data_IF_944516291207
#
_entry.id   IF_944516291207
#
_cell.length_a   1.000
_cell.length_b   1.000
_cell.length_c   1.000
_cell.angle_alpha   90.00
_cell.angle_beta   90.00
_cell.angle_gamma   90.00
#
_symmetry.space_group_name_H-M   'P 1'
#
loop_
_entity.id
_entity.type
_entity.pdbx_description
1 polymer ?
#
# COMPACT_ATOMS: atom_id res chain seq x y z
N UNK A 1 -15.94 31.78 15.29
CA UNK A 1 -15.57 30.92 16.84
C UNK A 1 -14.46 30.73 16.92
N UNK A 2 -14.08 30.81 17.68
CA UNK A 2 -12.29 30.61 18.37
C UNK A 2 -11.83 29.48 18.37
N UNK A 3 -11.04 29.02 17.09
CA UNK A 3 -10.40 27.66 16.70
C UNK A 3 -10.18 26.94 18.05
N UNK A 4 -10.39 25.99 18.38
CA UNK A 4 -10.42 24.71 19.73
C UNK A 4 -8.66 24.86 18.95
N UNK A 5 -7.43 24.84 20.18
CA UNK A 5 -6.05 24.26 19.99
C UNK A 5 -6.43 22.92 19.30
N UNK A 6 -5.92 22.30 18.34
CA UNK A 6 -5.64 21.17 17.64
C UNK A 6 -4.97 20.55 18.45
N UNK A 7 -5.35 19.62 19.10
CA UNK A 7 -4.59 18.73 20.17
C UNK A 7 -3.27 18.20 18.62
N UNK A 8 -2.21 18.35 19.22
CA UNK A 8 -0.90 18.03 18.64
C UNK A 8 -0.71 16.78 18.42
N UNK A 9 -1.54 15.94 17.29
CA UNK A 9 -0.77 14.52 17.36
C UNK A 9 0.42 14.60 16.57
N UNK A 10 1.40 13.66 17.28
CA UNK A 10 2.60 13.69 17.25
C UNK A 10 2.90 12.05 17.03
N UNK A 11 3.35 11.98 15.28
CA UNK A 11 4.04 10.87 15.03
C UNK A 11 5.30 10.62 15.64
N UNK A 12 5.65 9.43 15.79
CA UNK A 12 7.44 9.10 15.99
C UNK A 12 7.47 8.13 14.53
N UNK A 13 8.82 7.62 13.88
CA UNK A 13 9.43 6.61 13.35
C UNK A 13 10.12 5.93 14.49
N UNK A 14 9.80 4.58 14.02
CA UNK A 14 10.71 3.75 14.50
C UNK A 14 11.31 2.71 13.08
N UNK A 15 12.84 2.36 12.68
CA UNK A 15 12.82 1.25 12.15
C UNK A 15 13.39 0.15 12.80
N UNK A 16 12.17 -0.89 11.42
CA UNK A 16 11.83 -1.85 12.01
C UNK A 16 12.62 -3.01 11.78
N UNK A 17 13.23 -3.05 10.75
CA UNK A 17 14.45 -3.82 9.93
C UNK A 17 14.87 -3.39 8.66
N UNK A 18 16.14 -3.50 8.65
CA UNK A 18 17.02 -3.45 7.22
C UNK A 18 17.94 -4.24 7.21
N UNK A 19 17.44 -5.13 5.78
CA UNK A 19 17.96 -6.24 5.43
C UNK A 19 18.04 -6.39 4.17
N UNK A 20 18.67 -6.24 3.36
CA UNK A 20 19.03 -6.72 1.78
C UNK A 20 18.01 -7.92 1.37
N UNK A 21 17.73 -8.92 1.79
CA UNK A 21 16.67 -9.78 1.36
C UNK A 21 15.07 -8.57 1.23
N UNK A 22 15.05 -8.01 1.61
CA UNK A 22 14.18 -7.04 1.13
C UNK A 22 14.07 -5.89 0.06
N UNK A 23 15.23 -5.58 -0.20
CA UNK A 23 15.68 -4.43 -1.08
C UNK A 23 14.88 -4.76 -2.09
N UNK A 24 13.76 -3.67 -2.57
CA UNK A 24 12.80 -3.92 -3.49
C UNK A 24 11.66 -2.39 -3.68
N UNK A 25 11.54 -2.50 -5.04
CA UNK A 25 10.35 -1.30 -5.49
C UNK A 25 8.67 -2.33 -6.10
N UNK A 26 7.75 -1.54 -6.10
CA UNK A 26 6.73 -1.93 -6.75
C UNK A 26 6.22 -3.27 -6.63
N UNK A 27 6.53 -3.73 -5.26
CA UNK A 27 6.01 -5.04 -4.32
C UNK A 27 4.60 -4.58 -3.67
N UNK A 28 4.09 -5.74 -3.23
CA UNK A 28 2.80 -5.64 -2.29
C UNK A 28 2.77 -5.79 -1.16
N UNK A 29 2.43 -4.82 0.45
CA UNK A 29 2.71 -5.12 1.41
C UNK A 29 1.31 -5.53 2.01
N UNK A 30 0.94 -6.22 2.65
CA UNK A 30 -0.06 -6.39 3.59
C UNK A 30 0.07 -6.14 5.03
N UNK A 31 -0.37 -6.00 5.90
CA UNK A 31 -0.33 -6.27 7.43
C UNK A 31 -1.22 -7.25 7.62
N UNK A 32 -1.23 -8.74 8.67
CA UNK A 32 -2.19 -9.64 9.11
C UNK A 32 -1.57 -10.07 9.96
N UNK A 33 -2.66 -9.29 11.19
CA UNK A 33 -2.77 -9.35 12.38
C UNK A 33 -1.40 -8.95 12.67
N UNK A 34 -0.13 -9.67 13.26
CA UNK A 34 0.74 -9.69 14.13
C UNK A 34 2.73 -9.78 12.76
N UNK A 35 1.87 -9.85 11.04
CA UNK A 35 2.88 -10.29 10.50
C UNK A 35 2.88 -9.50 9.40
N UNK A 36 4.06 -9.01 8.66
CA UNK A 36 3.73 -8.01 7.18
C UNK A 36 4.57 -8.92 6.41
N UNK A 37 3.15 -9.34 5.03
CA UNK A 37 3.40 -10.59 4.19
C UNK A 37 3.97 -9.15 3.28
N UNK A 38 5.12 -9.68 2.24
CA UNK A 38 5.46 -8.91 1.32
C UNK A 38 5.70 -9.64 -0.17
N UNK A 39 5.27 -9.27 -0.84
CA UNK A 39 5.17 -10.26 -2.31
C UNK A 39 5.56 -9.62 -3.61
N UNK A 40 6.22 -10.07 -4.38
CA UNK A 40 6.58 -9.18 -5.91
C UNK A 40 7.73 -8.14 -5.97
N UNK A 41 7.69 -7.20 -6.35
CA UNK A 41 8.80 -6.08 -6.70
C UNK A 41 9.74 -6.47 -7.54
N UNK A 42 10.47 -5.47 -7.83
CA UNK A 42 11.92 -5.06 -8.38
C UNK A 42 13.24 -4.52 -7.68
N UNK A 43 14.45 -5.12 -8.02
CA UNK A 43 15.60 -4.76 -7.59
C UNK A 43 15.95 -3.94 -8.80
N UNK A 44 16.04 -4.37 -9.84
CA UNK A 44 16.30 -3.47 -11.13
C UNK A 44 15.09 -3.36 -11.97
N UNK A 45 15.13 -2.13 -12.52
CA UNK A 45 13.83 -1.81 -13.39
C UNK A 45 13.34 -3.29 -14.52
N UNK A 46 12.53 -3.67 -14.37
CA UNK A 46 11.73 -4.26 -15.35
C UNK A 46 12.16 -5.94 -15.23
N UNK A 47 12.76 -6.31 -13.79
CA UNK A 47 13.32 -7.68 -12.81
C UNK A 47 12.73 -7.68 -11.85
N UNK A 48 11.37 -8.55 -12.09
CA UNK A 48 10.87 -8.92 -11.21
C UNK A 48 11.55 -9.94 -10.39
N UNK A 49 11.59 -10.06 -8.90
CA UNK A 49 12.42 -10.57 -7.79
C UNK A 49 12.38 -11.97 -8.19
N UNK A 50 11.02 -12.37 -7.33
CA UNK A 50 10.65 -14.03 -7.18
C UNK A 50 9.54 -14.18 -6.95
N UNK A 51 9.56 -15.70 -6.96
CA UNK A 51 7.68 -15.88 -6.10
C UNK A 51 7.74 -16.30 -5.02
N UNK A 52 8.36 -15.67 -4.20
CA UNK A 52 8.46 -15.98 -2.60
C UNK A 52 7.81 -14.92 -1.88
N UNK A 53 7.35 -15.36 -0.65
CA UNK A 53 6.50 -14.03 0.53
C UNK A 53 7.43 -14.03 1.91
N UNK A 54 8.27 -12.81 1.55
CA UNK A 54 9.32 -12.11 2.50
C UNK A 54 7.76 -11.94 3.64
N UNK A 55 8.00 -12.88 5.18
CA UNK A 55 7.17 -12.52 6.01
C UNK A 55 7.88 -11.53 7.51
N UNK A 56 7.24 -10.78 7.85
CA UNK A 56 8.13 -10.03 9.40
C UNK A 56 7.39 -9.91 9.96
N UNK A 57 7.72 -10.86 11.14
CA UNK A 57 6.27 -10.61 12.43
C UNK A 57 7.10 -9.10 13.13
N UNK A 58 5.55 -8.75 13.77
CA UNK A 58 5.70 -7.48 14.38
C UNK A 58 5.64 -7.60 16.12
N UNK A 59 5.71 -8.88 16.44
CA UNK A 59 5.90 -8.83 17.89
C UNK A 59 7.63 -9.13 18.12
N UNK A 60 8.00 -8.88 19.02
CA UNK A 60 9.23 -9.14 19.58
C UNK A 60 9.34 -10.61 20.05
N UNK A 61 10.84 -11.39 19.67
CA UNK A 61 10.41 -12.62 19.72
C UNK A 61 10.16 -13.40 20.92
N UNK A 62 9.22 -13.65 21.49
CA UNK A 62 8.92 -14.56 22.82
C UNK A 62 9.98 -15.55 22.61
N UNK A 63 10.82 -15.66 23.46
CA UNK A 63 12.13 -17.16 23.37
C UNK A 63 11.15 -18.10 23.66
N UNK A 64 10.45 -19.06 23.32
CA UNK A 64 9.66 -20.28 23.85
C UNK A 64 10.28 -20.94 25.31
N UNK A 65 9.71 -21.11 26.49
CA UNK A 65 10.16 -21.77 27.54
C UNK A 65 10.37 -22.69 27.93
N UNK A 66 11.50 -23.40 26.79
CA UNK A 66 11.92 -24.92 27.06
C UNK A 66 13.22 -24.90 26.61
N UNK A 67 14.41 -24.28 27.60
CA UNK A 67 15.46 -24.95 28.00
C UNK A 67 16.36 -24.22 29.24
N UNK A 68 15.54 -25.24 30.22
CA UNK A 68 16.41 -25.25 31.38
C UNK A 68 18.05 -24.86 31.21
N UNK A 69 18.76 -23.91 31.85
CA UNK A 69 19.83 -24.01 32.09
C UNK A 69 20.50 -22.51 32.02
N UNK A 70 21.23 -22.05 33.36
CA UNK A 70 21.62 -20.87 33.73
C UNK A 70 23.46 -20.74 32.99
N UNK A 71 23.59 -19.87 31.71
CA UNK A 71 24.53 -19.48 31.61
C UNK A 71 25.05 -17.99 32.11
N UNK A 72 25.87 -18.06 32.96
CA UNK A 72 26.57 -16.55 33.82
C UNK A 72 27.52 -15.81 32.61
N UNK A 73 26.88 -14.56 32.29
CA UNK A 73 27.50 -13.71 31.08
C UNK A 73 26.04 -13.08 30.35
N UNK A 74 25.35 -12.24 31.11
CA UNK A 74 24.40 -11.58 30.73
C UNK A 74 24.88 -10.23 30.50
N UNK A 75 25.24 -9.83 29.11
CA UNK A 75 25.07 -8.19 28.72
C UNK A 75 23.99 -8.45 27.99
N UNK A 76 23.17 -7.26 28.71
CA UNK A 76 21.35 -6.83 28.32
C UNK A 76 21.65 -6.14 26.95
N UNK A 77 21.37 -6.67 25.87
CA UNK A 77 20.72 -6.41 25.04
C UNK A 77 20.07 -7.62 23.79
N UNK A 78 18.98 -7.27 24.73
CA UNK A 78 18.07 -8.42 24.37
C UNK A 78 17.58 -7.01 23.01
N UNK A 79 18.10 -7.17 21.88
CA UNK A 79 17.72 -6.40 21.02
C UNK A 79 16.12 -6.71 20.12
N UNK A 80 15.20 -5.89 19.76
CA UNK A 80 14.32 -6.01 19.70
C UNK A 80 14.16 -6.81 18.27
N UNK A 81 14.70 -7.80 17.87
CA UNK A 81 15.26 -7.90 16.39
C UNK A 81 13.73 -8.60 16.04
N UNK A 82 12.96 -7.76 14.63
CA UNK A 82 12.26 -8.10 14.41
C UNK A 82 12.97 -9.90 13.09
N UNK A 83 11.83 -11.11 13.22
CA UNK A 83 12.12 -11.98 12.43
C UNK A 83 11.82 -11.86 10.85
N UNK A 84 12.30 -11.96 10.21
CA UNK A 84 12.15 -11.95 8.77
C UNK A 84 12.27 -13.35 8.45
N UNK A 85 11.08 -14.25 7.87
CA UNK A 85 11.21 -15.63 7.29
C UNK A 85 11.00 -15.65 5.64
N UNK A 86 11.30 -16.03 4.75
CA UNK A 86 11.25 -16.00 2.91
C UNK A 86 10.85 -17.37 2.70
N UNK A 87 9.86 -17.31 2.61
CA UNK A 87 9.12 -18.47 1.88
C UNK A 87 8.77 -18.77 0.79
N UNK A 88 9.12 -20.03 0.15
CA UNK A 88 8.54 -20.86 -1.09
C UNK A 88 7.26 -21.65 -0.94
N UNK A 89 6.23 -20.99 -1.81
CA UNK A 89 5.36 -21.45 -1.68
C UNK A 89 4.66 -22.25 -2.87
N UNK A 90 4.34 -23.27 -2.39
CA UNK A 90 3.90 -23.99 -3.93
C UNK A 90 2.22 -23.14 -4.72
N UNK A 91 2.23 -23.28 -6.17
CA UNK A 91 1.20 -22.54 -6.49
C UNK A 91 1.51 -20.78 -6.44
N UNK A 92 2.86 -20.27 -6.35
CA UNK A 92 2.43 -19.19 -6.04
C UNK A 92 2.55 -18.13 -7.17
N UNK A 93 1.74 -17.32 -7.76
CA UNK A 93 1.53 -16.16 -8.51
C UNK A 93 3.13 -15.96 -9.22
N UNK A 94 3.45 -16.21 -10.59
CA UNK A 94 4.65 -15.83 -11.38
C UNK A 94 5.05 -14.24 -10.43
N UNK A 95 6.61 -14.34 -10.86
CA UNK A 95 6.95 -12.96 -10.24
C UNK A 95 6.62 -11.59 -10.85
N UNK A 96 6.46 -11.01 -10.14
CA UNK A 96 5.68 -9.41 -10.94
C UNK A 96 6.06 -8.10 -10.36
N UNK A 97 5.33 -7.22 -10.91
CA UNK A 97 5.64 -6.05 -10.16
C UNK A 97 4.13 -5.02 -10.34
N UNK A 98 4.31 -3.98 -9.52
CA UNK A 98 3.30 -3.34 -9.96
C UNK A 98 1.87 -3.60 -9.86
N UNK A 99 1.66 -4.96 -9.05
CA UNK A 99 0.46 -5.27 -8.21
C UNK A 99 0.06 -4.45 -7.40
N UNK A 100 -1.32 -4.59 -6.59
CA UNK A 100 -1.86 -3.88 -5.46
C UNK A 100 -2.18 -5.08 -4.94
N UNK A 101 -2.94 -5.21 -3.70
CA UNK A 101 -3.25 -5.78 -2.82
C UNK A 101 -3.86 -5.48 -1.52
N UNK A 102 -4.91 -6.43 -1.11
CA UNK A 102 -5.83 -5.73 0.31
C UNK A 102 -6.05 -6.58 1.31
N UNK A 103 -6.08 -6.29 2.12
CA UNK A 103 -6.62 -7.28 3.30
C UNK A 103 -8.09 -7.84 3.59
N UNK A 104 -8.61 -8.81 3.50
CA UNK A 104 -10.02 -9.10 3.91
C UNK A 104 -9.65 -10.69 4.22
N UNK A 105 -10.33 -10.73 5.92
CA UNK A 105 -10.34 -11.71 6.62
C UNK A 105 -9.18 -12.62 6.96
N UNK A 106 -8.18 -12.13 7.41
CA UNK A 106 -7.10 -12.27 7.43
C UNK A 106 -6.14 -12.66 6.75
N UNK A 107 -5.82 -12.54 5.19
CA UNK A 107 -5.58 -12.99 3.82
C UNK A 107 -5.76 -11.63 3.47
N UNK A 108 -4.14 -11.75 2.59
CA UNK A 108 -4.27 -10.93 1.19
C UNK A 108 -4.55 -11.55 -0.37
N UNK A 109 -5.28 -10.33 -0.73
CA UNK A 109 -5.67 -10.58 -1.80
C UNK A 109 -4.81 -9.52 -2.82
N UNK A 110 -4.55 -10.21 -4.00
CA UNK A 110 -3.96 -9.25 -5.01
C UNK A 110 -4.37 -9.78 -6.71
N UNK A 111 -4.36 -8.67 -7.60
CA UNK A 111 -4.64 -8.89 -9.01
C UNK A 111 -3.50 -8.30 -9.61
N UNK A 112 -3.38 -9.49 -10.76
CA UNK A 112 -2.55 -8.68 -12.30
C UNK A 112 -1.28 -8.50 -11.71
N UNK A 113 -0.83 -7.33 -12.39
CA UNK A 113 0.68 -6.63 -12.24
C UNK A 113 0.96 -6.87 -13.55
N UNK A 114 2.83 -6.52 -13.70
CA UNK A 114 3.79 -6.64 -14.73
C UNK A 114 4.44 -7.97 -14.78
N UNK A 115 4.87 -8.45 -15.75
CA UNK A 115 5.91 -9.58 -15.64
C UNK A 115 5.99 -9.98 -16.80
N UNK A 116 6.55 -11.36 -16.94
CA UNK A 116 7.19 -11.54 -18.10
C UNK A 116 8.06 -11.18 -18.68
N UNK A 117 8.90 -11.91 -19.83
CA UNK A 117 10.14 -11.26 -20.21
C UNK A 117 9.29 -10.03 -21.24
N UNK A 118 8.74 -9.49 -21.96
CA UNK A 118 8.26 -8.41 -22.30
C UNK A 118 7.56 -7.66 -21.16
N UNK A 119 7.53 -7.82 -19.73
CA UNK A 119 6.79 -6.95 -18.52
C UNK A 119 5.76 -6.32 -19.40
N UNK A 120 4.68 -7.29 -19.75
CA UNK A 120 3.41 -7.19 -19.96
C UNK A 120 2.48 -7.18 -18.70
N UNK A 121 1.44 -6.36 -18.78
CA UNK A 121 0.22 -6.46 -17.98
C UNK A 121 0.10 -8.37 -17.79
N UNK A 122 -0.24 -8.92 -16.67
CA UNK A 122 -0.31 -10.37 -16.80
C UNK A 122 -1.79 -10.30 -16.80
N UNK A 123 -2.54 -11.17 -17.36
CA UNK A 123 -3.57 -11.71 -17.92
C UNK A 123 -4.21 -13.30 -17.36
N UNK A 124 -5.14 -13.07 -16.50
CA UNK A 124 -5.33 -14.49 -15.51
C UNK A 124 -6.81 -14.43 -15.84
N UNK A 125 -7.56 -14.16 -17.00
CA UNK A 125 -9.20 -14.76 -16.66
C UNK A 125 -9.64 -13.79 -15.72
N UNK A 126 -9.57 -13.08 -14.94
CA UNK A 126 -10.00 -11.99 -13.78
C UNK A 126 -9.96 -13.05 -13.02
N UNK A 127 -8.63 -13.69 -12.39
CA UNK A 127 -8.45 -14.44 -11.61
C UNK A 127 -8.15 -13.20 -10.11
N UNK A 128 -8.68 -13.74 -9.03
CA UNK A 128 -7.54 -12.94 -7.77
C UNK A 128 -6.35 -14.04 -6.89
N UNK A 129 -5.81 -13.50 -6.95
CA UNK A 129 -4.79 -14.49 -6.08
C UNK A 129 -5.05 -14.16 -4.68
N UNK A 130 -5.27 -15.21 -3.85
CA UNK A 130 -5.14 -15.17 -2.12
C UNK A 130 -4.10 -15.83 -1.66
N UNK A 131 -3.21 -15.28 -0.72
CA UNK A 131 -2.25 -15.75 0.21
C UNK A 131 -2.67 -15.96 1.88
N UNK A 132 -2.71 -17.15 2.32
CA UNK A 132 -3.51 -17.24 3.51
C UNK A 132 -1.57 -17.43 4.13
N UNK A 133 -1.47 -16.47 5.22
CA UNK A 133 -0.37 -16.65 6.17
C UNK A 133 -0.32 -17.55 7.03
N UNK A 134 -1.28 -18.01 7.74
CA UNK A 134 -1.91 -18.95 8.58
C UNK A 134 -0.54 -20.53 8.06
N UNK A 135 -1.88 -21.03 6.46
CA UNK A 135 -0.80 -22.14 5.97
C UNK A 135 -0.21 -21.83 5.18
N UNK A 136 0.66 -20.42 5.00
CA UNK A 136 1.87 -20.13 3.90
C UNK A 136 1.26 -20.86 2.71
N UNK A 137 0.08 -20.31 2.04
CA UNK A 137 -0.22 -21.05 0.78
C UNK A 137 -1.15 -19.67 0.15
N UNK A 138 -0.83 -20.47 -1.29
CA UNK A 138 -1.74 -19.25 -1.88
C UNK A 138 -2.60 -20.17 -2.78
N UNK A 139 -3.98 -19.82 -3.34
CA UNK A 139 -4.95 -19.85 -4.03
C UNK A 139 -5.06 -18.85 -4.93
N UNK A 140 -5.69 -19.72 -6.15
CA UNK A 140 -6.02 -19.01 -6.91
C UNK A 140 -7.91 -18.85 -7.52
N UNK A 141 -8.04 -17.82 -7.15
CA UNK A 141 -9.90 -17.76 -7.14
C UNK A 141 -10.14 -17.51 -8.88
N UNK A 142 -10.74 -17.91 -9.44
CA UNK A 142 -11.32 -18.19 -10.63
C UNK A 142 -12.64 -17.28 -10.29
N UNK A 143 -13.19 -16.29 -10.76
CA UNK A 143 -14.95 -15.58 -11.05
C UNK A 143 -15.87 -16.83 -11.42
N UNK A 144 -16.68 -16.95 -10.87
CA UNK A 144 -17.78 -18.08 -11.13
C UNK A 144 -18.50 -18.45 -12.14
N UNK A 145 -18.30 -17.60 -12.74
CA UNK A 145 -19.11 -17.34 -14.47
C UNK A 145 -17.42 -16.66 -15.14
N UNK A 146 -17.34 -17.17 -15.86
CA UNK A 146 -15.78 -17.25 -17.30
C UNK A 146 -16.29 -16.04 -18.20
N UNK A 147 -17.33 -16.09 -18.39
CA UNK A 147 -18.67 -15.70 -19.59
C UNK A 147 -18.41 -14.30 -19.02
N UNK A 148 -18.97 -14.08 -17.74
CA UNK A 148 -18.88 -12.48 -17.19
C UNK A 148 -18.09 -11.60 -17.13
N UNK A 149 -18.20 -10.24 -17.41
CA UNK A 149 -16.98 -9.24 -17.46
C UNK A 149 -16.38 -9.24 -16.43
N UNK A 150 -15.36 -9.05 -16.28
CA UNK A 150 -13.90 -8.97 -15.18
C UNK A 150 -12.62 -7.34 -16.09
N UNK A 151 -11.97 -6.72 -15.00
CA UNK A 151 -10.97 -6.04 -15.33
C UNK A 151 -10.16 -6.49 -16.37
N UNK A 152 -9.47 -5.75 -16.86
CA UNK A 152 -8.62 -5.79 -18.21
C UNK A 152 -7.13 -6.53 -16.91
N UNK A 153 -6.13 -7.09 -17.24
CA UNK A 153 -4.56 -7.07 -17.27
C UNK A 153 -4.29 -5.59 -16.89
N UNK A 154 -3.83 -5.32 -15.83
CA UNK A 154 -3.32 -4.16 -15.47
C UNK A 154 -1.91 -4.27 -14.93
N UNK A 155 -1.21 -2.78 -14.16
CA UNK A 155 -0.32 -2.79 -12.88
C UNK A 155 0.07 -1.52 -12.76
N UNK A 156 0.44 -1.07 -11.67
CA UNK A 156 0.55 0.33 -11.40
C UNK A 156 -1.65 0.84 -10.83
N UNK A 157 -2.46 -0.20 -10.71
CA UNK A 157 -3.37 0.02 -10.01
C UNK A 157 -3.05 0.14 -8.90
N UNK A 158 -4.49 0.28 -7.77
CA UNK A 158 -4.61 0.19 -6.45
C UNK A 158 -5.73 -0.30 -6.32
N UNK A 159 -5.72 -0.84 -4.97
CA UNK A 159 -7.26 -1.65 -4.29
C UNK A 159 -7.01 -1.27 -2.89
N UNK A 160 -8.08 -2.10 -2.09
CA UNK A 160 -8.35 -1.91 -1.14
C UNK A 160 -9.85 -2.80 -0.86
N UNK A 161 -10.22 -2.71 0.63
CA UNK A 161 -11.33 -4.05 0.56
C UNK A 161 -12.23 -3.03 1.88
N UNK A 162 -13.34 -3.97 1.85
CA UNK A 162 -14.23 -3.24 3.11
C UNK A 162 -13.80 -4.12 4.37
N UNK A 163 -13.15 -4.82 4.51
CA UNK A 163 -12.41 -5.90 5.57
C UNK A 163 -13.94 -6.98 5.77
N UNK A 164 -14.74 -7.03 4.95
CA UNK A 164 -15.80 -8.02 4.60
C UNK A 164 -15.53 -9.25 3.38
N UNK A 165 -16.40 -9.08 2.50
CA UNK A 165 -16.06 -9.83 1.17
C UNK A 165 -16.10 -8.98 0.21
N UNK A 166 -15.48 -7.91 0.21
CA UNK A 166 -15.35 -6.81 -1.40
C UNK A 166 -13.74 -6.31 -1.03
N UNK A 167 -13.25 -6.82 -2.35
CA UNK A 167 -11.62 -6.04 -2.51
C UNK A 167 -12.34 -4.99 -4.15
N UNK A 168 -12.02 -4.00 -3.71
CA UNK A 168 -11.72 -3.04 -4.96
C UNK A 168 -10.44 -2.70 -5.44
N UNK A 169 -10.88 -2.74 -6.82
CA UNK A 169 -9.45 -2.61 -8.24
C UNK A 169 -9.89 -1.08 -8.29
N UNK A 170 -8.62 -0.22 -8.67
CA UNK A 170 -9.28 1.20 -9.51
C UNK A 170 -7.96 1.26 -10.31
N UNK A 171 -8.21 1.88 -11.77
CA UNK A 171 -7.26 2.83 -11.97
C UNK A 171 -6.19 1.90 -12.78
N UNK A 172 -4.87 2.25 -13.18
CA UNK A 172 -3.73 1.75 -13.28
C UNK A 172 -3.36 1.43 -15.07
N UNK A 173 -2.11 0.68 -15.36
CA UNK A 173 -1.47 0.52 -16.54
C UNK A 173 -2.21 -0.58 -17.03
N UNK A 174 -2.62 -0.93 -18.13
CA UNK A 174 -2.98 -1.53 -19.22
C UNK A 174 -2.20 -1.81 -20.29
N UNK A 175 -1.98 -2.74 -21.22
CA UNK A 175 -0.84 -2.70 -22.51
C UNK A 175 -0.93 -1.30 -23.30
N UNK A 176 -1.91 -0.69 -23.17
CA UNK A 176 -1.79 0.80 -23.11
C UNK A 176 -2.60 1.56 -22.50
N UNK A 177 -1.98 2.55 -22.83
CA UNK A 177 -2.75 4.28 -21.73
C UNK A 177 -2.89 3.92 -20.37
N UNK A 178 -3.90 4.27 -19.64
CA UNK A 178 -4.57 4.34 -17.98
C UNK A 178 -5.69 4.39 -18.15
N UNK A 179 -6.19 3.94 -17.38
CA UNK A 179 -7.67 3.78 -16.83
C UNK A 179 -8.23 4.61 -15.61
N UNK A 180 -9.63 4.50 -15.50
CA UNK A 180 -9.82 5.14 -14.10
C UNK A 180 -11.33 4.33 -13.97
N UNK A 181 -11.62 2.84 -14.45
CA UNK A 181 -13.01 2.53 -13.91
C UNK A 181 -12.60 1.86 -12.71
N UNK A 182 -13.88 0.95 -12.00
CA UNK A 182 -14.01 0.88 -10.63
C UNK A 182 -14.36 -0.55 -10.29
N UNK A 183 -13.83 -1.25 -10.49
CA UNK A 183 -14.43 -2.61 -9.98
C UNK A 183 -14.61 -3.07 -8.23
N UNK A 184 -15.06 -3.95 -8.28
CA UNK A 184 -15.66 -5.08 -7.27
C UNK A 184 -15.71 -6.32 -7.61
N UNK A 185 -14.46 -7.31 -5.99
CA UNK A 185 -14.67 -8.54 -6.49
C UNK A 185 -15.26 -8.97 -5.05
N UNK A 186 -16.46 -9.94 -5.41
CA UNK A 186 -17.03 -10.39 -4.38
C UNK A 186 -15.96 -11.90 -3.85
N UNK A 187 -15.72 -11.91 -2.71
CA UNK A 187 -14.62 -12.97 -2.67
C UNK A 187 -15.33 -14.37 -2.41
N UNK A 188 -16.66 -14.07 -1.88
CA UNK A 188 -17.71 -15.62 -1.61
C UNK A 188 -18.58 -16.15 -3.04
N UNK A 189 -19.19 -15.18 -3.65
CA UNK A 189 -19.99 -15.15 -4.49
C UNK A 189 -18.44 -15.54 -5.93
N UNK A 190 -17.58 -15.31 -5.43
CA UNK A 190 -16.60 -14.91 -6.72
C UNK A 190 -16.60 -14.27 -8.55
N UNK A 191 -17.32 -12.76 -8.05
CA UNK A 191 -18.10 -12.13 -8.77
C UNK A 191 -17.70 -10.85 -9.21
N UNK A 192 -17.18 -10.63 -10.25
CA UNK A 192 -16.79 -9.09 -10.07
C UNK A 192 -18.06 -8.27 -11.32
N UNK A 193 -18.23 -7.34 -10.76
CA UNK A 193 -18.39 -6.08 -10.77
C UNK A 193 -18.73 -4.67 -11.21
N UNK A 194 -18.47 -4.02 -12.04
CA UNK A 194 -18.21 -2.84 -12.35
C UNK A 194 -18.75 -1.55 -11.95
N UNK A 195 -18.68 -0.42 -11.23
CA UNK A 195 -18.94 0.64 -10.71
C UNK A 195 -18.78 1.56 -11.97
N UNK A 196 -19.67 2.63 -12.05
CA UNK A 196 -19.37 3.54 -12.25
C UNK A 196 -17.90 4.57 -12.43
N UNK A 197 -17.32 4.70 -13.74
CA UNK A 197 -15.72 5.52 -13.66
C UNK A 197 -15.32 6.44 -12.51
N UNK A 198 -14.31 6.78 -11.99
CA UNK A 198 -14.18 7.94 -11.54
C UNK A 198 -13.65 9.10 -12.30
N UNK A 199 -14.16 10.19 -11.85
CA UNK A 199 -13.41 11.66 -13.08
C UNK A 199 -11.89 11.37 -13.70
N UNK A 200 -12.27 12.33 -14.72
CA UNK A 200 -10.86 12.33 -15.67
C UNK A 200 -9.83 13.29 -14.71
N UNK A 201 -8.83 13.21 -14.68
CA UNK A 201 -8.20 12.06 -16.11
C UNK A 201 -7.85 10.79 -15.53
N UNK A 202 -7.63 9.56 -16.41
CA UNK A 202 -7.36 8.25 -16.11
C UNK A 202 -6.04 8.56 -15.74
N UNK A 203 -5.59 7.35 -14.83
CA UNK A 203 -4.29 7.55 -13.96
C UNK A 203 -3.77 6.07 -13.51
N UNK A 204 -2.01 6.19 -13.66
CA UNK A 204 -1.36 4.95 -13.08
C UNK A 204 -0.71 5.68 -11.90
N UNK A 205 -0.22 4.50 -10.75
CA UNK A 205 0.42 4.92 -9.90
C UNK A 205 -0.32 5.82 -8.46
N UNK A 206 -2.00 5.66 -9.21
CA UNK A 206 -3.10 6.63 -8.00
C UNK A 206 -3.43 5.59 -6.88
N UNK A 207 -4.15 6.02 -5.92
CA UNK A 207 -3.86 5.33 -4.56
C UNK A 207 -6.10 5.80 -3.86
N UNK A 208 -6.36 4.46 -3.20
CA UNK A 208 -7.04 4.40 -3.23
C UNK A 208 -7.81 3.69 -1.41
N UNK A 209 -8.38 4.40 -0.72
CA UNK A 209 -8.68 3.81 0.77
C UNK A 209 -10.39 3.84 0.78
N UNK A 210 -10.79 2.59 1.47
CA UNK A 210 -12.18 2.52 2.29
C UNK A 210 -12.55 2.75 3.29
N UNK A 211 -13.08 3.72 3.99
CA UNK A 211 -13.75 3.88 5.14
C UNK A 211 -15.21 4.75 4.87
N UNK A 212 -16.02 4.05 5.60
CA UNK A 212 -17.52 4.52 6.74
C UNK A 212 -18.77 4.20 4.71
N UNK A 213 -18.31 2.84 3.95
CA UNK A 213 -18.91 3.03 3.16
C UNK A 213 -19.17 3.33 1.89
N UNK A 214 -17.35 4.94 1.85
CA UNK A 214 -16.59 5.37 0.78
C UNK A 214 -15.45 4.78 0.46
N UNK A 215 -15.36 5.07 -0.72
CA UNK A 215 -13.79 4.97 -1.21
C UNK A 215 -13.64 6.61 -1.53
N UNK A 216 -12.05 6.81 -1.38
CA UNK A 216 -11.67 7.77 -1.31
C UNK A 216 -10.42 8.07 -2.82
N UNK A 217 -10.45 8.61 -3.40
CA UNK A 217 -8.92 8.33 -4.45
C UNK A 217 -8.40 9.70 -4.92
N UNK A 218 -7.16 9.69 -5.22
CA UNK A 218 -6.42 10.63 -4.96
C UNK A 218 -4.80 10.71 -5.85
N UNK A 219 -4.39 11.25 -6.40
CA UNK A 219 -2.93 11.03 -6.79
C UNK A 219 -2.68 10.40 -7.69
N UNK A 220 -1.80 10.05 -8.62
CA UNK A 220 -1.51 9.40 -9.64
C UNK A 220 -0.94 10.32 -10.56
N UNK A 221 -0.50 9.56 -12.13
CA UNK A 221 0.22 10.05 -12.99
C UNK A 221 -0.98 9.41 -14.11
N UNK A 222 -1.01 10.97 -15.04
CA UNK A 222 -2.15 10.84 -16.24
C UNK A 222 -1.46 10.37 -17.43
N UNK A 223 -0.23 10.27 -17.47
CA UNK A 223 0.60 10.40 -18.29
C UNK A 223 1.80 11.69 -18.84
N UNK A 224 1.24 12.58 -18.28
CA UNK A 224 1.98 13.83 -18.87
C UNK A 224 2.64 14.26 -17.08
N UNK A 225 1.73 14.09 -16.31
CA UNK A 225 2.17 15.11 -14.97
C UNK A 225 1.16 14.02 -13.72
N UNK A 226 1.87 14.58 -13.04
CA UNK A 226 1.11 13.77 -11.69
C UNK A 226 -0.14 14.63 -10.96
N UNK A 227 -0.95 14.16 -10.66
CA UNK A 227 -2.21 14.55 -10.09
C UNK A 227 -2.45 15.15 -8.84
N UNK A 228 -2.85 15.85 -7.91
CA UNK A 228 -3.01 16.51 -6.83
C UNK A 228 -4.33 17.09 -6.32
N UNK A 229 -4.66 18.07 -5.84
CA UNK A 229 -5.50 18.99 -5.50
C UNK A 229 -6.73 18.96 -5.60
N UNK A 230 -7.19 17.30 -5.36
CA UNK A 230 -8.69 16.73 -4.99
C UNK A 230 -8.61 15.36 -4.58
N UNK A 231 -9.93 15.11 -3.90
CA UNK A 231 -9.92 13.77 -3.42
C UNK A 231 -11.36 13.31 -4.13
N UNK A 232 -11.48 12.43 -5.04
CA UNK A 232 -12.65 12.00 -5.53
C UNK A 232 -13.12 10.64 -4.36
N UNK A 233 -14.16 10.72 -4.07
CA UNK A 233 -15.09 10.06 -3.18
C UNK A 233 -16.34 9.40 -3.88
N UNK A 234 -16.02 7.80 -3.75
CA UNK A 234 -17.28 7.50 -4.63
C UNK A 234 -18.42 6.76 -2.97
N UNK A 235 -19.52 7.25 -3.33
CA UNK A 235 -20.39 6.56 -2.45
C UNK A 235 -21.10 5.00 -2.81
N UNK A 236 -20.76 4.11 -1.95
CA UNK A 236 -21.24 2.48 -2.61
C UNK A 236 -22.47 2.48 -2.34
N UNK A 237 -23.60 3.09 -1.61
CA UNK A 237 -24.68 2.99 -1.26
C UNK A 237 -25.35 4.08 -2.15
N UNK A 238 -24.78 4.88 -2.75
CA UNK A 238 -25.73 6.22 -4.08
C UNK A 238 -24.64 5.61 -5.13
N UNK A 239 -24.09 4.86 -5.03
CA UNK A 239 -23.07 4.38 -6.70
C UNK A 239 -22.81 5.59 -7.71
N UNK A 240 -22.17 6.80 -6.40
CA UNK A 240 -21.54 8.32 -7.60
C UNK A 240 -20.90 8.69 -7.34
N UNK A 241 -19.69 9.57 -7.88
CA UNK A 241 -18.47 10.31 -7.54
C UNK A 241 -18.76 11.25 -7.15
N UNK A 242 -18.22 12.23 -6.29
CA UNK A 242 -18.03 13.54 -5.97
C UNK A 242 -16.94 13.73 -5.69
N UNK A 243 -16.22 15.02 -5.96
CA UNK A 243 -14.67 15.69 -5.57
C UNK A 243 -15.13 16.19 -4.74
N UNK A 244 -14.06 16.61 -4.12
CA UNK A 244 -13.40 17.71 -2.97
C UNK A 244 -11.96 18.27 -3.33
N UNK A 245 -12.20 19.21 -3.19
CA UNK A 245 -11.12 19.90 -3.74
C UNK A 245 -10.12 20.70 -2.67
N UNK A 246 -9.32 21.13 -2.68
CA UNK A 246 -7.62 21.68 -1.76
C UNK A 246 -6.35 21.87 -2.75
N UNK A 247 -5.67 22.96 -1.91
CA UNK A 247 -4.80 23.19 -2.65
C UNK A 247 -3.42 22.35 -2.59
N UNK A 248 -2.93 21.92 -3.65
CA UNK A 248 -1.72 21.43 -3.65
C UNK A 248 -0.32 21.77 -3.68
N UNK A 249 -0.35 22.34 -2.91
CA UNK A 249 0.89 23.61 -2.75
C UNK A 249 2.06 23.34 -1.25
N UNK A 250 1.56 22.49 -0.87
CA UNK A 250 2.84 22.11 0.39
C UNK A 250 2.29 22.80 1.87
N UNK A 251 1.34 23.36 1.64
CA UNK A 251 0.72 24.05 2.87
C UNK A 251 -0.75 23.85 3.41
N UNK A 252 -1.67 23.94 2.46
CA UNK A 252 -3.08 23.67 2.71
C UNK A 252 -3.40 22.47 2.52
N UNK A 253 -2.37 21.77 1.64
CA UNK A 253 -2.34 19.80 1.25
C UNK A 253 -1.00 19.45 0.41
N UNK A 254 -1.76 18.51 0.56
CA UNK A 254 -0.31 17.85 -0.42
C UNK A 254 -0.07 18.23 -1.52
N UNK A 255 1.14 18.55 -1.91
CA UNK A 255 1.38 18.59 -3.06
C UNK A 255 1.00 16.89 -4.33
N UNK A 256 0.96 17.65 -5.65
CA UNK A 256 0.45 16.99 -6.70
C UNK A 256 1.90 15.63 -6.44
N UNK A 257 1.42 13.86 -6.65
CA UNK A 257 2.22 13.16 -6.41
C UNK A 257 1.74 11.90 -7.86
N UNK A 258 2.95 11.03 -7.89
CA UNK A 258 2.20 9.27 -7.91
C UNK A 258 2.67 8.60 -6.83
N UNK A 259 2.82 7.04 -7.18
CA UNK A 259 3.27 6.01 -6.53
C UNK A 259 3.42 6.06 -5.03
N UNK A 260 2.99 6.66 -4.11
CA UNK A 260 2.37 6.84 -2.66
C UNK A 260 1.21 6.22 -2.46
N UNK A 261 0.94 6.10 -1.45
CA UNK A 261 -0.43 5.45 -0.70
C UNK A 261 -1.43 6.66 0.17
N UNK A 262 -2.66 6.09 -0.25
CA UNK A 262 -3.58 6.52 0.60
C UNK A 262 -3.97 5.14 1.85
N UNK A 263 -4.50 5.57 3.21
CA UNK A 263 -4.27 4.64 4.07
C UNK A 263 -5.63 4.95 5.32
N UNK A 264 -6.79 4.33 5.12
CA UNK A 264 -7.21 4.73 6.28
C UNK A 264 -7.01 4.38 7.93
N UNK A 265 -6.82 5.18 8.74
CA UNK A 265 -6.40 5.17 9.92
C UNK A 265 -7.28 5.87 10.38
N UNK A 266 -7.50 5.26 11.90
CA UNK A 266 -8.00 5.53 12.78
C UNK A 266 -7.43 6.27 14.06
N UNK A 267 -7.52 7.68 14.40
CA UNK A 267 -6.24 8.43 15.20
C UNK A 267 -7.25 9.59 15.98
N UNK A 268 -7.16 8.68 17.65
CA UNK A 268 -8.24 9.93 18.80
C UNK A 268 -9.55 8.86 18.14
N UNK A 269 -9.74 7.45 17.62
CA UNK A 269 -10.80 6.77 17.60
C UNK A 269 -11.72 7.39 16.40
N UNK A 270 -11.21 8.19 15.52
CA UNK A 270 -12.35 9.13 14.53
C UNK A 270 -11.26 8.63 13.04
N UNK A 271 -11.75 8.48 12.20
CA UNK A 271 -11.17 7.90 10.61
C UNK A 271 -11.03 9.04 10.26
N UNK A 272 -9.49 8.77 9.35
CA UNK A 272 -8.82 9.71 9.09
C UNK A 272 -8.44 8.80 7.91
N UNK A 273 -7.79 9.39 7.02
CA UNK A 273 -6.91 9.01 5.26
C UNK A 273 -5.79 9.96 6.01
N UNK A 274 -4.89 8.93 5.60
CA UNK A 274 -3.06 9.72 5.51
C UNK A 274 -2.50 9.03 4.38
N UNK A 275 -1.61 10.13 3.82
CA UNK A 275 -0.91 10.03 2.84
C UNK A 275 0.37 10.12 3.03
N UNK A 276 1.48 9.81 2.49
CA UNK A 276 2.95 10.31 2.33
C UNK A 276 3.72 9.97 1.58
N UNK A 277 4.71 10.40 1.22
CA UNK A 277 5.72 10.22 0.26
C UNK A 277 5.02 10.12 -1.13
N UNK A 278 6.11 9.37 -2.34
CA UNK A 278 5.05 9.77 -3.65
C UNK A 278 6.61 10.24 -4.30
N UNK A 279 6.48 9.98 -5.52
CA UNK A 279 7.17 10.92 -7.13
C UNK A 279 6.57 12.42 -7.18
N UNK A 280 7.55 13.21 -7.04
CA UNK A 280 7.14 14.24 -7.79
C UNK A 280 7.84 14.81 -8.77
N UNK A 281 7.74 15.30 -10.03
CA UNK A 281 8.42 15.47 -11.15
C UNK A 281 9.29 14.52 -11.53
N UNK A 282 8.48 13.34 -12.76
CA UNK A 282 8.95 12.34 -13.04
C UNK A 282 9.98 12.35 -13.83
N UNK A 283 10.85 11.48 -13.39
CA UNK A 283 11.96 11.25 -14.43
C UNK A 283 11.83 11.16 -16.08
N UNK A 284 12.52 12.06 -16.13
CA UNK A 284 12.70 12.11 -18.11
C UNK A 284 12.92 10.67 -18.80
N UNK A 285 13.68 9.85 -17.69
CA UNK A 285 14.00 8.16 -18.40
C UNK A 285 12.55 7.67 -18.19
N UNK A 286 11.90 8.03 -17.49
CA UNK A 286 10.52 7.36 -17.46
C UNK A 286 11.13 5.97 -16.22
N UNK A 287 10.66 4.54 -16.06
CA UNK A 287 10.51 4.14 -14.90
C UNK A 287 12.07 3.38 -14.83
N UNK A 288 13.00 3.65 -15.84
CA UNK A 288 14.31 3.60 -15.91
C UNK A 288 15.20 4.78 -14.73
N UNK A 289 14.85 5.97 -14.42
CA UNK A 289 15.41 6.84 -13.78
C UNK A 289 14.33 7.42 -12.21
N UNK A 290 14.60 7.63 -11.32
CA UNK A 290 13.83 7.80 -10.49
C UNK A 290 13.78 9.58 -10.62
N UNK A 291 12.69 10.59 -10.22
CA UNK A 291 12.47 11.57 -10.36
C UNK A 291 12.49 12.70 -8.95
N UNK A 292 12.09 13.48 -8.56
CA UNK A 292 12.14 13.84 -7.04
C UNK A 292 11.05 13.19 -6.47
N UNK A 293 11.49 13.00 -4.82
CA UNK A 293 10.73 12.18 -4.18
C UNK A 293 10.31 12.92 -2.80
N UNK A 294 9.07 12.98 -2.79
CA UNK A 294 8.55 13.37 -1.34
C UNK A 294 9.05 12.81 0.15
N UNK A 295 8.88 13.38 1.01
CA UNK A 295 9.05 12.53 2.57
C UNK A 295 8.06 13.59 3.62
N UNK A 296 7.10 14.09 3.15
CA UNK A 296 6.32 14.77 3.91
C UNK A 296 5.07 13.42 4.18
N UNK A 297 4.14 13.78 5.16
CA UNK A 297 3.16 12.92 6.01
C UNK A 297 1.94 14.06 6.28
N UNK A 298 1.14 13.19 5.60
CA UNK A 298 -0.17 14.41 5.92
C UNK A 298 -1.44 13.27 6.32
N UNK A 299 -2.51 13.80 7.21
CA UNK A 299 -3.64 13.64 7.81
C UNK A 299 -4.74 14.31 6.97
N UNK A 300 -5.22 13.30 6.34
CA UNK A 300 -7.36 14.25 6.06
C UNK A 300 -7.94 14.19 7.03
N UNK A 301 -8.48 15.04 7.51
CA UNK A 301 -9.81 14.71 8.13
C UNK A 301 -11.01 14.82 7.67
N UNK A 302 -11.92 13.33 7.55
CA UNK A 302 -12.78 13.16 6.62
C UNK A 302 -14.22 13.72 6.89
N UNK A 303 -14.48 14.20 8.26
CA UNK A 303 -15.56 15.17 8.53
C UNK A 303 -15.67 16.80 8.38
N UNK A 304 -14.03 17.06 8.79
CA UNK A 304 -14.20 18.39 8.29
C UNK A 304 -13.13 18.53 7.72
N UNK A 305 -13.21 18.20 6.17
CA UNK A 305 -12.24 17.80 4.81
C UNK A 305 -11.38 19.27 4.65
N UNK A 306 -10.27 18.83 5.60
CA UNK A 306 -8.94 19.47 5.43
C UNK A 306 -7.87 18.81 5.85
N UNK A 307 -6.69 19.07 5.32
CA UNK A 307 -5.81 18.38 5.43
C UNK A 307 -4.50 19.15 7.05
N UNK A 308 -4.05 18.14 6.95
CA UNK A 308 -3.08 18.47 8.55
C UNK A 308 -1.40 18.01 7.77
N UNK A 309 -0.15 18.41 7.84
CA UNK A 309 0.81 18.14 7.78
C UNK A 309 1.47 17.80 8.95
N UNK A 310 1.62 16.15 9.18
CA UNK A 310 2.71 16.11 10.30
C UNK A 310 4.18 15.93 9.67
N UNK A 311 4.79 16.44 11.13
CA UNK A 311 6.67 16.43 11.35
C UNK A 311 6.82 14.98 12.12
N UNK A 312 6.27 13.98 11.77
CA UNK A 312 7.43 12.85 12.77
C UNK A 312 8.67 12.84 12.75
N UNK A 313 9.09 12.71 14.27
CA UNK A 313 10.64 12.84 14.91
C UNK A 313 10.86 11.24 14.83
N UNK A 314 11.75 10.38 15.14
CA UNK A 314 12.66 9.41 15.27
C UNK A 314 13.86 9.27 15.71
N UNK A 315 14.26 8.27 16.77
CA UNK A 315 15.17 8.04 17.89
C UNK A 315 16.19 7.21 16.53
N UNK A 316 15.70 6.32 15.82
CA UNK A 316 16.74 6.21 14.33
C UNK A 316 16.68 7.24 13.61
N UNK A 317 16.37 8.13 13.43
CA UNK A 317 15.91 9.60 11.66
C UNK A 317 14.37 8.93 11.66
N UNK A 318 14.42 9.10 10.14
CA UNK A 318 13.50 9.34 9.64
C UNK A 318 13.48 8.29 8.71
N UNK A 319 12.64 8.42 7.39
CA UNK A 319 13.07 7.23 6.49
C UNK A 319 13.11 8.32 5.91
N UNK A 320 13.90 7.99 4.22
CA UNK A 320 14.53 8.70 3.28
C UNK A 320 13.43 8.62 2.32
N UNK A 321 12.99 10.24 1.74
CA UNK A 321 12.25 9.93 0.39
C UNK A 321 12.08 9.27 -0.44
N UNK A 322 11.10 8.74 -0.78
CA UNK A 322 10.45 7.52 -1.82
C UNK A 322 9.10 7.43 -2.26
N UNK A 323 8.72 6.85 -3.60
CA UNK A 323 8.22 6.05 -4.29
C UNK A 323 8.35 5.03 -4.54
N UNK A 324 6.88 4.31 -5.62
CA UNK A 324 7.29 3.08 -5.79
C UNK A 324 7.23 1.79 -4.25
N UNK A 325 6.76 2.48 -3.34
CA UNK A 325 7.13 1.96 -1.82
C UNK A 325 5.89 1.15 -1.26
N UNK A 326 5.41 0.04 -0.43
CA UNK A 326 4.07 -0.13 -0.26
C UNK A 326 4.22 -0.09 1.16
N UNK A 327 2.52 0.36 2.18
CA UNK A 327 2.54 0.80 2.87
C UNK A 327 1.37 0.08 3.54
N UNK A 328 0.77 -0.77 4.62
CA UNK A 328 -0.74 -0.54 5.19
C UNK A 328 -0.56 -0.43 7.19
N UNK A 329 -1.52 -0.87 7.44
CA UNK A 329 -2.54 -0.16 8.71
C UNK A 329 -2.07 -1.23 9.50
N UNK A 330 -1.37 -1.00 10.71
CA UNK A 330 -1.53 -2.03 11.54
C UNK A 330 -3.01 -1.11 13.01
N UNK A 331 -3.92 -1.79 13.21
CA UNK A 331 -4.86 -1.84 13.49
C UNK A 331 -4.74 -1.87 15.16
N UNK A 332 -5.22 -0.77 16.16
CA UNK A 332 -4.61 -0.72 17.67
C UNK A 332 -6.60 -0.76 17.74
N UNK A 333 -6.60 -1.56 19.12
CA UNK A 333 -7.59 -1.22 19.99
C UNK A 333 -7.59 0.01 20.78
N UNK A 334 -6.42 0.45 20.86
CA UNK A 334 -6.41 1.77 21.84
C UNK A 334 -6.92 2.89 21.30
N UNK A 335 -7.40 2.75 19.94
CA UNK A 335 -8.11 3.90 19.03
C UNK A 335 -6.68 4.86 18.05
N UNK A 336 -5.58 4.60 18.38
CA UNK A 336 -4.48 4.94 17.39
C UNK A 336 -3.95 4.17 16.43
N UNK A 337 -4.10 3.80 15.32
CA UNK A 337 -3.53 3.18 14.52
C UNK A 337 -2.61 3.29 14.21
N UNK A 338 -1.12 2.43 13.72
CA UNK A 338 0.29 2.59 13.38
C UNK A 338 0.26 2.32 11.59
N UNK A 339 1.05 2.76 11.37
CA UNK A 339 1.06 2.44 9.39
C UNK A 339 2.80 1.97 9.34
N UNK A 340 3.08 0.69 8.60
CA UNK A 340 4.16 0.35 8.40
C UNK A 340 4.56 0.42 6.79
N UNK A 341 5.75 0.99 6.37
CA UNK A 341 5.79 0.87 5.02
C UNK A 341 7.23 0.69 5.05
N UNK A 342 7.23 -0.04 3.57
CA UNK A 342 8.71 -1.11 3.33
C UNK A 342 9.26 0.18 2.00
N UNK A 343 10.92 -0.07 1.51
CA UNK A 343 10.86 -0.42 0.46
C UNK A 343 10.99 0.81 -0.17
N UNK A 344 10.98 0.80 -1.99
CA UNK A 344 10.35 1.54 -2.95
C UNK A 344 11.90 2.14 -3.29
N UNK A 345 11.52 3.20 -4.04
CA UNK A 345 12.75 3.94 -4.67
C UNK A 345 13.36 5.12 -4.28
N UNK A 346 14.88 5.25 -3.65
CA UNK A 346 14.86 6.83 -3.51
C UNK A 346 15.46 7.40 -4.68
N UNK A 347 15.55 8.99 -4.39
CA UNK A 347 15.95 9.77 -5.38
C UNK A 347 17.65 9.67 -6.22
N UNK A 348 18.28 9.04 -5.54
CA UNK A 348 19.62 7.96 -6.35
C UNK A 348 19.34 6.83 -7.04
N UNK A 349 17.81 6.39 -7.57
CA UNK A 349 17.59 5.46 -7.90
C UNK A 349 17.99 4.43 -7.97
N UNK A 350 18.40 4.12 -6.39
CA UNK A 350 18.32 2.93 -5.74
C UNK A 350 17.08 2.47 -4.82
N UNK A 351 17.32 0.57 -5.18
CA UNK A 351 15.71 0.40 -3.98
C UNK A 351 16.23 0.15 -2.66
N UNK A 352 15.42 0.77 -1.98
CA UNK A 352 15.21 0.62 -0.53
C UNK A 352 15.26 -0.71 0.36
N UNK A 353 15.93 -0.77 1.57
CA UNK A 353 16.18 -2.37 2.06
C UNK A 353 14.86 -2.07 3.19
N UNK A 354 14.64 -0.96 3.98
CA UNK A 354 14.02 -1.08 4.88
C UNK A 354 12.61 -0.52 5.15
N UNK A 355 12.53 -1.54 6.85
CA UNK A 355 11.20 -0.82 7.44
C UNK A 355 11.07 -0.12 8.33
N UNK A 356 9.86 0.78 8.31
CA UNK A 356 9.52 1.31 9.36
C UNK A 356 8.28 1.46 9.81
N UNK A 357 7.83 1.92 11.07
CA UNK A 357 6.74 1.93 11.63
C UNK A 357 6.70 3.57 12.26
N UNK A 358 5.09 3.98 11.90
CA UNK A 358 4.56 5.23 12.35
C UNK A 358 3.89 5.18 12.79
N UNK A 359 4.10 5.59 14.32
CA UNK A 359 3.45 5.41 15.59
C UNK A 359 2.77 6.83 15.86
N UNK A 360 1.72 6.87 16.65
CA UNK A 360 0.65 8.21 16.76
C UNK A 360 0.58 7.89 18.20
#
# INVERSE_FOLDING_TARGET
>A
MPMMPISTLKGSWKRLLDDERLRRSSQVLSVIDDHVCIFGGEVKPREPLDDKVDIVSLKSGITSPHCSRPSRYSTNDATDAKRLETKAVSSAPTPRVGSASAVLNGKMYLFSGRGGIDMAPIEEDGAVWCFDPSSSAWSKIMPADSSAPYPPARSYHCSTSDGKDTFFLHAGCPASGRLSDLWMFNINERTWKQAPDAPAPHRGGTSIAYSGGKLYRMNGFDGTTEQGGSIDVFDLANNTWSTDTFKADGNDGPEARSVCVLLPVKLARKDKLLTLFGEHDPSSLGHAGAGKMLKDVWIYDISEKWWTQLHPDGSDGTPDPRGWFDADVVKAESGNDSVIIHGGLGENNERLTDMWQLAF
#
